data_IF_835017880874
#
_entry.id   IF_835017880874
#
_cell.length_a   1.000
_cell.length_b   1.000
_cell.length_c   1.000
_cell.angle_alpha   90.00
_cell.angle_beta   90.00
_cell.angle_gamma   90.00
#
_symmetry.space_group_name_H-M   'P 1'
#
loop_
_entity.id
_entity.type
_entity.pdbx_description
1 polymer ?
#
# COMPACT_ATOMS: atom_id res chain seq x y z
N UNK A 1 -16.82 24.65 -7.27
CA UNK A 1 -17.36 23.30 -7.69
C UNK A 1 -15.95 22.27 -7.66
N UNK A 2 -14.65 22.32 -8.75
CA UNK A 2 -13.87 21.49 -8.60
C UNK A 2 -13.46 20.37 -7.27
N UNK A 3 -12.70 21.02 -6.08
CA UNK A 3 -12.56 20.98 -4.80
C UNK A 3 -13.85 19.44 -4.46
N UNK A 4 -15.21 19.74 -4.66
CA UNK A 4 -16.22 19.16 -4.12
C UNK A 4 -16.10 17.54 -4.98
N UNK A 5 -15.93 17.74 -6.23
CA UNK A 5 -15.73 16.56 -6.55
C UNK A 5 -14.63 15.71 -6.63
N UNK A 6 -13.63 16.54 -6.31
CA UNK A 6 -12.21 15.70 -6.06
C UNK A 6 -12.17 14.90 -4.80
N UNK A 7 -13.36 15.78 -3.92
CA UNK A 7 -13.67 15.11 -2.63
C UNK A 7 -14.68 13.41 -3.02
N UNK A 8 -15.43 13.74 -3.50
CA UNK A 8 -16.38 12.81 -3.76
C UNK A 8 -15.68 11.84 -4.71
N UNK A 9 -14.25 12.20 -5.31
CA UNK A 9 -13.84 10.92 -6.28
C UNK A 9 -12.91 10.19 -5.19
N UNK A 10 -12.23 11.00 -4.24
CA UNK A 10 -11.49 10.23 -3.24
C UNK A 10 -12.59 9.05 -2.11
N UNK A 11 -13.44 10.01 -1.74
CA UNK A 11 -14.46 9.46 -1.23
C UNK A 11 -14.92 7.62 -1.71
N UNK A 12 -15.50 7.35 -3.36
CA UNK A 12 -15.99 6.29 -4.07
C UNK A 12 -14.70 5.94 -4.37
N UNK A 13 -12.98 6.15 -4.30
CA UNK A 13 -12.05 5.52 -5.00
C UNK A 13 -11.54 4.58 -3.22
N UNK A 14 -11.86 5.38 -2.25
CA UNK A 14 -11.92 4.41 -0.94
C UNK A 14 -12.97 3.27 -0.81
N UNK A 15 -14.40 3.70 -1.41
CA UNK A 15 -15.60 2.86 -0.84
C UNK A 15 -15.10 1.35 -1.91
N UNK A 16 -14.77 1.87 -3.32
CA UNK A 16 -14.50 1.03 -4.06
C UNK A 16 -13.32 -0.20 -3.53
N UNK A 17 -12.41 0.57 -2.97
CA UNK A 17 -11.12 -0.73 -1.87
C UNK A 17 -11.93 -1.28 -1.13
N UNK A 18 -12.46 -0.60 -0.32
CA UNK A 18 -13.24 -1.69 1.04
C UNK A 18 -14.67 -2.66 0.11
N UNK A 19 -15.10 -2.09 -0.62
CA UNK A 19 -16.12 -3.35 -1.28
C UNK A 19 -15.37 -4.46 -2.10
N UNK A 20 -13.90 -3.87 -2.47
CA UNK A 20 -13.28 -5.20 -3.46
C UNK A 20 -12.73 -6.36 -2.47
N UNK A 21 -12.00 -5.28 -1.62
CA UNK A 21 -11.51 -6.28 0.06
C UNK A 21 -12.66 -7.03 0.46
N UNK A 22 -14.02 -6.34 0.37
CA UNK A 22 -15.44 -6.92 1.02
C UNK A 22 -15.68 -8.36 -0.25
N UNK A 23 -15.35 -8.01 -1.36
CA UNK A 23 -15.84 -9.00 -2.12
C UNK A 23 -14.70 -10.39 -2.75
N UNK A 24 -13.29 -10.13 -2.48
CA UNK A 24 -12.23 -10.76 -2.29
C UNK A 24 -12.39 -11.83 -0.99
N UNK A 25 -13.50 -11.00 0.14
CA UNK A 25 -13.86 -12.13 1.15
C UNK A 25 -15.04 -12.79 0.92
N UNK A 26 -15.81 -12.49 -0.34
CA UNK A 26 -17.21 -13.70 -0.63
C UNK A 26 -17.02 -14.03 -1.60
N UNK A 27 -15.73 -13.79 -2.34
CA UNK A 27 -15.57 -14.83 -3.67
C UNK A 27 -14.76 -16.31 -3.61
N UNK A 28 -14.23 -16.17 -2.01
CA UNK A 28 -13.53 -17.74 -1.48
C UNK A 28 -14.41 -18.52 -1.16
N UNK A 29 -16.03 -18.35 -1.62
CA UNK A 29 -16.53 -19.19 -1.05
C UNK A 29 -17.56 -19.67 -1.69
N UNK A 30 -16.67 -20.37 -2.81
CA UNK A 30 -17.55 -21.25 -3.57
C UNK A 30 -16.52 -22.25 -3.41
N UNK A 31 -17.16 -23.54 -2.89
CA UNK A 31 -16.65 -24.85 -2.41
C UNK A 31 -15.12 -25.41 -3.16
N UNK A 32 -14.51 -26.37 -2.56
CA UNK A 32 -14.70 -27.84 -1.93
C UNK A 32 -15.06 -27.11 -0.39
N UNK A 33 -16.18 -28.33 0.26
CA UNK A 33 -16.77 -27.59 1.41
C UNK A 33 -16.12 -26.83 2.51
N UNK A 34 -15.88 -25.30 1.97
CA UNK A 34 -15.54 -24.25 2.51
C UNK A 34 -14.44 -24.28 3.73
N UNK A 35 -15.83 -24.34 4.72
CA UNK A 35 -15.53 -24.12 5.80
C UNK A 35 -14.57 -24.78 7.18
N UNK A 36 -13.68 -25.61 6.48
CA UNK A 36 -12.57 -26.91 6.99
C UNK A 36 -11.69 -25.86 6.69
N UNK A 37 -11.36 -25.94 5.35
CA UNK A 37 -10.17 -25.59 4.72
C UNK A 37 -9.77 -24.01 4.42
N UNK A 38 -11.25 -23.44 4.97
CA UNK A 38 -11.12 -21.90 5.08
C UNK A 38 -11.33 -21.59 6.14
N UNK A 39 -11.62 -22.27 7.30
CA UNK A 39 -11.31 -22.24 8.53
C UNK A 39 -9.79 -21.85 9.07
N UNK A 40 -9.23 -23.01 8.33
CA UNK A 40 -7.80 -23.60 8.28
C UNK A 40 -7.04 -22.76 8.01
N UNK A 41 -7.54 -21.97 6.49
CA UNK A 41 -7.13 -21.00 5.55
C UNK A 41 -6.89 -19.43 6.22
N UNK A 42 -8.46 -19.42 7.01
CA UNK A 42 -8.54 -17.66 7.84
C UNK A 42 -8.06 -18.01 8.85
N UNK A 43 -7.97 -18.97 9.96
CA UNK A 43 -7.24 -19.20 10.99
C UNK A 43 -5.47 -18.56 10.18
N UNK A 44 -5.13 -19.26 9.29
CA UNK A 44 -3.60 -19.22 8.92
C UNK A 44 -3.43 -17.51 8.50
N UNK A 45 -4.23 -16.85 7.77
CA UNK A 45 -4.74 -15.56 6.94
C UNK A 45 -4.81 -14.50 8.05
N UNK A 46 -5.92 -14.82 8.58
CA UNK A 46 -5.75 -13.66 10.52
C UNK A 46 -5.10 -14.08 11.37
N UNK A 47 -4.06 -14.95 11.37
CA UNK A 47 -3.06 -15.04 12.04
C UNK A 47 -1.99 -14.72 11.44
N UNK A 48 -1.68 -14.84 10.06
CA UNK A 48 -0.91 -14.16 9.54
C UNK A 48 -0.69 -12.49 9.93
N UNK A 49 -1.95 -11.85 9.53
CA UNK A 49 -2.13 -10.18 9.80
C UNK A 49 -1.83 -10.20 11.68
N UNK A 50 -2.29 -11.06 12.28
CA UNK A 50 -2.39 -10.86 13.70
C UNK A 50 -1.00 -11.26 14.22
N UNK A 51 0.24 -12.02 13.43
CA UNK A 51 1.44 -11.76 13.68
C UNK A 51 2.34 -11.25 12.80
N UNK A 52 2.68 -10.41 11.95
CA UNK A 52 3.28 -9.02 11.43
C UNK A 52 3.47 -8.25 12.51
N UNK A 53 4.85 -8.02 13.06
CA UNK A 53 5.18 -7.21 13.98
C UNK A 53 5.33 -6.11 13.59
N UNK A 54 4.49 -5.17 14.40
CA UNK A 54 4.98 -3.89 13.47
C UNK A 54 6.23 -3.20 13.13
N UNK A 55 6.78 -3.36 14.23
CA UNK A 55 8.58 -2.54 13.62
C UNK A 55 9.35 -3.73 12.82
N UNK A 56 9.39 -4.57 12.66
CA UNK A 56 9.57 -5.63 11.92
C UNK A 56 9.20 -4.75 10.35
N UNK A 57 8.04 -4.93 10.29
CA UNK A 57 6.95 -4.11 9.19
C UNK A 57 7.69 -2.96 8.58
N UNK A 58 7.61 -1.85 9.81
CA UNK A 58 8.10 -0.45 9.65
C UNK A 58 9.65 -0.41 8.95
N UNK A 59 10.27 -1.41 9.37
CA UNK A 59 11.88 -1.47 9.32
C UNK A 59 11.84 -2.31 8.01
N UNK A 60 10.98 -3.05 7.37
CA UNK A 60 11.02 -3.53 5.45
C UNK A 60 10.51 -1.85 5.06
N UNK A 61 9.46 -1.20 5.12
CA UNK A 61 9.29 -0.50 4.66
C UNK A 61 10.53 0.78 4.97
N UNK A 62 11.44 0.92 5.08
CA UNK A 62 12.47 1.18 5.51
C UNK A 62 13.34 1.54 4.64
N UNK A 63 13.25 0.00 3.85
CA UNK A 63 14.33 -0.07 2.66
C UNK A 63 13.64 -0.23 1.37
N UNK A 64 12.52 0.40 1.31
CA UNK A 64 11.66 0.72 -0.01
C UNK A 64 12.41 2.11 -0.34
N UNK A 65 12.13 3.25 1.03
CA UNK A 65 12.75 4.36 0.89
C UNK A 65 14.25 4.61 0.31
N UNK A 66 15.18 3.41 0.53
CA UNK A 66 16.38 3.09 -0.13
C UNK A 66 16.07 3.05 -1.73
N UNK A 67 15.46 1.66 -1.82
CA UNK A 67 15.20 1.76 -3.52
C UNK A 67 15.28 2.48 -4.12
N UNK A 68 13.77 3.53 -3.82
CA UNK A 68 13.43 4.89 -4.43
C UNK A 68 14.40 5.90 -4.64
N UNK A 69 15.30 5.84 -3.49
CA UNK A 69 16.52 6.75 -3.37
C UNK A 69 17.75 6.35 -4.21
N UNK A 70 17.82 5.06 -4.54
CA UNK A 70 18.59 4.58 -5.43
C UNK A 70 18.13 4.68 -7.20
N UNK A 71 16.94 4.62 -7.31
CA UNK A 71 16.39 5.22 -8.56
C UNK A 71 16.35 6.60 -8.45
N UNK A 72 16.44 7.42 -7.70
CA UNK A 72 16.63 8.74 -7.47
C UNK A 72 15.63 9.96 -7.82
N UNK A 73 16.28 11.43 -8.08
CA UNK A 73 14.99 12.27 -7.76
C UNK A 73 13.63 11.95 -7.97
N UNK A 74 13.44 11.21 -8.85
CA UNK A 74 12.04 10.99 -9.81
C UNK A 74 10.83 10.44 -8.88
N UNK A 75 11.48 9.63 -8.13
CA UNK A 75 10.27 8.78 -6.91
C UNK A 75 10.48 9.83 -5.66
N UNK A 76 11.28 11.08 -5.84
CA UNK A 76 10.81 11.45 -4.85
C UNK A 76 9.68 11.93 -4.05
N UNK A 77 8.44 12.37 -5.06
CA UNK A 77 6.89 12.14 -4.43
C UNK A 77 6.69 11.31 -3.60
N UNK A 78 6.67 10.19 -4.26
CA UNK A 78 6.81 8.60 -3.63
C UNK A 78 7.57 8.26 -2.71
N UNK A 79 8.28 8.55 -2.66
CA UNK A 79 9.32 8.47 -1.27
C UNK A 79 8.84 9.42 -0.17
N UNK A 80 8.61 10.46 -0.60
CA UNK A 80 7.81 11.27 0.34
C UNK A 80 6.53 10.92 1.30
N UNK A 81 5.65 10.04 0.60
CA UNK A 81 4.03 9.52 0.77
C UNK A 81 4.45 8.54 1.70
N UNK A 82 5.20 7.30 1.31
CA UNK A 82 5.85 5.91 2.02
C UNK A 82 6.52 6.97 3.34
N UNK A 83 7.33 7.93 3.15
CA UNK A 83 8.00 8.15 4.51
C UNK A 83 6.96 8.78 5.68
N UNK A 84 5.33 9.38 5.25
CA UNK A 84 4.74 10.22 6.15
C UNK A 84 3.94 9.05 6.39
N UNK A 85 3.74 7.92 5.75
CA UNK A 85 2.79 6.86 6.33
C UNK A 85 3.52 5.85 6.97
N UNK A 86 5.09 5.63 7.14
CA UNK A 86 5.96 4.64 8.08
C UNK A 86 5.96 6.12 9.25
N UNK A 87 5.72 7.28 9.27
CA UNK A 87 6.08 7.84 10.54
C UNK A 87 4.52 7.86 11.23
N UNK A 88 4.04 7.81 10.62
CA UNK A 88 2.06 7.65 11.03
C UNK A 88 2.08 6.17 11.86
N UNK A 89 2.38 5.12 11.08
CA UNK A 89 2.30 4.05 11.94
C UNK A 89 3.50 3.91 13.60
N UNK A 90 4.16 4.81 13.41
CA UNK A 90 5.72 4.57 13.88
C UNK A 90 5.29 5.68 15.58
N UNK A 91 4.24 6.77 14.97
CA UNK A 91 3.36 7.59 16.04
C UNK A 91 2.85 6.83 17.30
N UNK A 92 1.90 5.91 16.54
CA UNK A 92 0.59 5.28 17.53
C UNK A 92 1.51 3.89 17.96
N UNK A 93 2.73 3.13 17.39
CA UNK A 93 3.53 2.11 17.73
C UNK A 93 4.06 2.75 18.79
N UNK A 94 4.77 3.71 18.66
CA UNK A 94 5.35 4.03 20.29
C UNK A 94 4.70 4.81 21.38
N UNK A 95 3.07 4.90 20.85
CA UNK A 95 2.08 5.72 21.91
C UNK A 95 2.00 4.22 22.74
N UNK A 96 1.73 3.34 22.86
CA UNK A 96 1.41 2.51 23.31
C UNK A 96 1.63 0.60 22.98
N UNK A 97 2.14 0.11 23.78
CA UNK A 97 3.06 -0.90 23.41
C UNK A 97 1.96 -2.17 23.19
N UNK A 98 0.39 -2.07 23.19
CA UNK A 98 -0.06 -3.03 22.56
C UNK A 98 -0.23 -3.27 21.70
N UNK A 99 0.36 -2.06 20.35
CA UNK A 99 -0.03 -1.89 18.84
C UNK A 99 1.67 -2.60 18.29
N UNK A 100 2.13 -3.96 19.00
CA UNK A 100 3.09 -4.89 18.98
C UNK A 100 2.80 -5.41 17.49
N UNK A 101 1.69 -5.66 16.98
CA UNK A 101 1.11 -6.12 15.72
C UNK A 101 0.60 -5.09 14.68
N UNK A 102 0.03 -5.37 13.53
CA UNK A 102 -0.43 -4.31 13.04
C UNK A 102 -2.29 -4.53 12.58
N UNK A 103 -2.59 -5.64 13.09
CA UNK A 103 -3.90 -6.09 13.43
C UNK A 103 -4.52 -5.48 14.54
N UNK A 104 -3.49 -4.87 15.67
CA UNK A 104 -4.20 -4.59 16.92
C UNK A 104 -4.48 -3.12 16.49
N UNK A 105 -3.49 -1.97 15.57
CA UNK A 105 -3.53 -0.75 15.15
C UNK A 105 -4.92 -0.84 14.06
N UNK A 106 -5.29 -1.46 13.39
CA UNK A 106 -6.29 -1.40 12.26
C UNK A 106 -7.45 -1.40 13.50
N UNK A 107 -7.73 -2.94 14.31
CA UNK A 107 -8.56 -2.95 15.12
C UNK A 107 -9.35 -2.32 15.83
N UNK A 108 -8.14 -1.66 16.61
CA UNK A 108 -8.40 0.03 17.52
C UNK A 108 -8.93 1.00 16.91
N UNK A 109 -8.50 1.47 15.77
CA UNK A 109 -8.50 2.48 15.48
C UNK A 109 -10.65 2.34 14.36
N UNK A 110 -10.67 1.12 13.93
CA UNK A 110 -11.47 0.55 13.66
C UNK A 110 -13.11 1.05 14.88
N UNK A 111 -12.74 0.80 15.78
CA UNK A 111 -13.43 0.82 17.45
C UNK A 111 -13.15 2.37 17.65
N UNK A 112 -12.36 2.85 17.66
CA UNK A 112 -12.34 4.44 17.57
C UNK A 112 -13.15 5.12 16.59
N UNK A 113 -13.57 4.42 15.11
CA UNK A 113 -14.08 5.65 14.20
C UNK A 113 -12.99 6.14 13.65
N UNK A 114 -11.91 6.32 13.75
CA UNK A 114 -10.95 6.95 13.04
C UNK A 114 -10.54 6.79 11.81
N UNK A 115 -10.67 5.27 10.93
CA UNK A 115 -10.55 4.71 9.81
C UNK A 115 -10.49 5.83 8.45
N UNK A 116 -11.84 7.38 8.31
CA UNK A 116 -12.08 7.30 7.56
C UNK A 116 -11.27 9.07 7.77
N UNK A 117 -10.88 9.30 8.79
CA UNK A 117 -9.73 10.41 9.21
C UNK A 117 -8.28 10.69 8.27
N UNK A 118 -8.15 12.07 7.59
CA UNK A 118 -6.99 12.27 7.12
C UNK A 118 -5.41 11.73 7.80
N UNK A 119 -5.37 11.51 9.10
CA UNK A 119 -4.14 10.78 9.96
C UNK A 119 -4.43 9.43 10.36
N UNK A 120 -5.30 8.82 9.45
CA UNK A 120 -5.80 7.12 9.32
C UNK A 120 -4.64 6.60 9.56
N UNK A 121 -4.30 5.09 10.17
CA UNK A 121 -3.39 4.56 10.27
C UNK A 121 -3.47 3.10 9.05
N UNK A 122 -4.85 2.96 9.24
CA UNK A 122 -5.22 1.97 8.46
C UNK A 122 -5.39 2.62 6.44
N UNK A 123 -5.46 3.77 6.38
CA UNK A 123 -4.97 4.25 5.11
C UNK A 123 -3.61 4.05 4.86
N UNK A 124 -2.57 4.45 5.80
CA UNK A 124 -1.31 4.48 5.58
C UNK A 124 -0.68 3.49 5.32
N UNK A 125 -1.13 2.07 6.34
CA UNK A 125 -1.15 0.50 5.98
C UNK A 125 -1.39 0.43 4.41
N UNK A 126 -2.77 0.55 4.08
CA UNK A 126 -2.85 0.53 2.51
C UNK A 126 -2.34 1.20 1.80
N UNK A 127 -1.86 2.21 1.79
CA UNK A 127 -0.35 2.69 1.05
C UNK A 127 0.72 2.29 1.00
N UNK A 128 1.09 1.85 2.48
CA UNK A 128 2.24 1.09 2.50
C UNK A 128 2.67 -0.39 1.30
N UNK A 129 1.59 -1.08 1.35
CA UNK A 129 0.92 -2.14 1.17
C UNK A 129 1.21 -2.24 -0.48
N UNK A 130 0.57 -1.35 -0.90
CA UNK A 130 0.67 -0.87 -2.69
C UNK A 130 2.03 -0.13 -2.75
N UNK A 131 2.55 0.45 -2.00
CA UNK A 131 3.89 0.85 -2.17
C UNK A 131 4.94 -0.34 -2.30
N UNK A 132 4.83 -1.27 -1.26
CA UNK A 132 5.57 -2.08 -1.45
C UNK A 132 5.49 -3.33 -2.67
N UNK A 133 4.04 -3.45 -3.59
CA UNK A 133 3.89 -4.02 -4.45
C UNK A 133 4.07 -3.75 -5.73
N UNK A 134 4.52 -2.41 -5.83
CA UNK A 134 4.75 -1.33 -7.06
C UNK A 134 6.47 -2.08 -6.78
N UNK A 135 7.31 -1.98 -5.67
CA UNK A 135 8.76 -1.99 -5.04
C UNK A 135 9.26 -3.11 -5.51
N UNK A 136 8.34 -4.14 -5.41
CA UNK A 136 8.53 -5.56 -5.69
C UNK A 136 7.87 -5.99 -6.99
N UNK A 137 7.50 -5.59 -7.52
CA UNK A 137 7.49 -5.92 -9.58
C UNK A 137 8.39 -4.65 -9.96
N UNK A 138 9.11 -4.02 -9.52
CA UNK A 138 9.89 -2.72 -9.93
C UNK A 138 11.14 -3.94 -9.98
N UNK A 139 11.36 -4.34 -8.68
CA UNK A 139 13.28 -5.59 -8.52
C UNK A 139 12.55 -6.27 -9.55
N UNK A 140 11.61 -7.16 -9.50
CA UNK A 140 11.69 -7.98 -10.24
C UNK A 140 11.99 -8.06 -11.72
N UNK A 141 11.50 -6.87 -11.96
CA UNK A 141 11.87 -6.56 -13.51
C UNK A 141 13.29 -6.05 -13.57
N UNK A 142 14.19 -5.46 -12.78
CA UNK A 142 15.35 -5.31 -12.40
C UNK A 142 16.08 -6.29 -12.62
N UNK A 143 15.66 -7.22 -11.81
CA UNK A 143 16.20 -8.60 -11.72
C UNK A 143 16.40 -9.53 -13.29
N UNK A 144 15.11 -9.74 -13.55
CA UNK A 144 15.44 -10.11 -14.93
C UNK A 144 15.61 -9.32 -16.50
N UNK A 145 15.82 -8.20 -16.38
CA UNK A 145 16.27 -7.10 -17.50
C UNK A 145 17.30 -6.35 -16.85
N UNK A 146 18.33 -6.44 -16.03
CA UNK A 146 19.41 -5.11 -15.65
C UNK A 146 19.85 -4.66 -16.41
N UNK A 147 19.90 -4.59 -17.90
CA UNK A 147 20.11 -3.77 -19.16
C UNK A 147 19.12 -3.18 -19.33
N UNK A 148 17.65 -3.04 -19.18
CA UNK A 148 16.46 -2.41 -19.97
C UNK A 148 16.27 -1.15 -19.46
N UNK A 149 15.58 -0.64 -19.97
CA UNK A 149 15.35 0.75 -19.76
C UNK A 149 14.17 1.09 -18.59
N UNK A 150 15.23 1.69 -17.10
CA UNK A 150 14.50 1.80 -16.08
C UNK A 150 12.72 2.75 -16.56
N UNK A 151 12.94 3.50 -17.24
CA UNK A 151 11.54 4.47 -17.31
C UNK A 151 10.52 3.22 -17.92
N UNK A 152 10.69 2.43 -18.80
CA UNK A 152 9.80 1.15 -19.23
C UNK A 152 9.51 0.39 -17.71
N UNK A 153 10.45 0.12 -17.25
CA UNK A 153 10.24 -0.71 -15.89
C UNK A 153 9.72 -0.44 -15.06
N UNK A 154 9.77 0.86 -14.61
CA UNK A 154 9.03 1.74 -13.76
C UNK A 154 7.43 2.09 -14.30
N UNK A 155 7.30 2.05 -15.64
CA UNK A 155 6.04 2.37 -16.33
C UNK A 155 5.28 0.79 -16.27
N UNK A 156 5.84 0.13 -16.27
CA UNK A 156 5.18 -1.58 -15.89
C UNK A 156 4.60 -2.03 -15.04
N UNK A 157 5.58 -1.80 -14.01
CA UNK A 157 5.41 -1.70 -12.40
C UNK A 157 4.11 -0.85 -12.11
N UNK A 158 4.23 0.50 -12.55
CA UNK A 158 3.14 1.40 -12.40
C UNK A 158 1.80 0.84 -12.50
N UNK A 159 1.89 0.42 -13.81
CA UNK A 159 0.27 -0.12 -14.68
C UNK A 159 -0.38 -0.89 -13.99
N UNK A 160 0.71 -1.71 -13.34
CA UNK A 160 0.11 -3.15 -12.56
C UNK A 160 -0.45 -2.83 -10.75
N UNK A 161 0.23 -1.79 -10.59
CA UNK A 161 0.27 -1.87 -8.78
C UNK A 161 -0.46 -0.13 -8.52
N UNK A 162 -0.03 1.07 -8.69
CA UNK A 162 -0.46 1.95 -8.23
C UNK A 162 -1.65 2.45 -8.98
N UNK A 163 -1.31 2.48 -9.86
CA UNK A 163 -2.43 3.24 -11.12
C UNK A 163 -3.74 2.97 -10.88
N UNK A 164 -4.61 1.73 -10.63
CA UNK A 164 -5.80 1.49 -10.17
C UNK A 164 -5.97 2.29 -8.72
N UNK A 165 -5.45 2.59 -8.15
CA UNK A 165 -5.78 3.72 -6.85
C UNK A 165 -5.16 5.50 -7.18
N UNK A 166 -4.82 5.92 -8.40
CA UNK A 166 -4.44 6.55 -8.36
C UNK A 166 -5.44 7.97 -9.59
N UNK A 167 -6.17 8.48 -8.40
CA UNK A 167 -6.82 9.48 -9.00
C UNK A 167 -5.73 10.40 -9.85
N UNK A 168 -6.82 11.55 -11.03
CA UNK A 168 -6.42 12.22 -11.67
C UNK A 168 -5.27 12.79 -11.83
N UNK A 169 -4.99 13.73 -10.54
CA UNK A 169 -3.95 14.14 -10.08
C UNK A 169 -2.37 13.26 -9.23
N UNK A 170 -2.40 12.15 -8.99
CA UNK A 170 -1.79 11.20 -9.10
C UNK A 170 -0.72 10.74 -10.46
N UNK A 171 -2.37 10.74 -11.04
CA UNK A 171 -1.88 10.37 -12.28
C UNK A 171 -0.62 10.95 -12.84
N UNK A 172 -1.64 12.33 -13.04
CA UNK A 172 -0.27 13.34 -13.63
C UNK A 172 0.96 13.51 -13.07
N UNK A 173 1.12 13.64 -11.51
CA UNK A 173 2.30 13.10 -11.31
C UNK A 173 3.55 12.05 -11.69
N UNK A 174 2.51 10.86 -11.62
CA UNK A 174 3.44 10.36 -12.30
C UNK A 174 3.81 10.04 -13.79
N UNK A 175 3.11 10.96 -14.55
CA UNK A 175 3.43 11.31 -15.94
C UNK A 175 4.91 12.28 -15.82
N UNK A 176 4.55 12.78 -15.34
CA UNK A 176 5.88 13.82 -14.95
C UNK A 176 6.96 13.00 -14.73
N UNK A 177 6.77 12.85 -13.15
CA UNK A 177 7.94 12.01 -12.94
C UNK A 177 8.41 10.43 -13.69
N UNK A 178 7.64 9.68 -14.73
CA UNK A 178 8.16 9.12 -15.51
C UNK A 178 9.64 9.69 -16.51
N UNK A 179 8.92 10.38 -16.95
CA UNK A 179 9.77 11.47 -18.48
C UNK A 179 11.09 11.76 -17.49
N UNK A 180 10.82 11.90 -15.94
CA UNK A 180 12.55 12.55 -15.45
C UNK A 180 13.08 11.37 -15.13
N UNK A 181 12.70 9.79 -14.90
CA UNK A 181 13.49 8.72 -15.07
C UNK A 181 15.19 8.53 -15.94
N UNK A 182 15.61 8.43 -15.14
CA UNK A 182 16.81 8.15 -16.00
C UNK A 182 16.89 7.32 -16.72
N UNK A 183 17.77 7.55 -18.24
CA UNK A 183 18.06 6.67 -19.02
C UNK A 183 19.05 6.15 -18.45
N UNK A 184 19.43 4.46 -18.68
CA UNK A 184 20.37 4.06 -17.60
C UNK A 184 21.91 4.28 -18.31
#
# INVERSE_FOLDING_TARGET
>A
MKRRREMEVKETEIRSAIEELSVLVKLNNKNPSPAVAVAAAIHQQEAAVSSIPTKPFLSLCYCILQVLDKIGPTMAVLRQDVFKNIQRLEIVCESDPTYSNLAEIIKKEAVERKTKKTDSCSRALVWLTRSLDFTGALLERIAMNPRGSMEQMVAESYEITLKPWHGWISAAAYKVALKLVPDS
#
